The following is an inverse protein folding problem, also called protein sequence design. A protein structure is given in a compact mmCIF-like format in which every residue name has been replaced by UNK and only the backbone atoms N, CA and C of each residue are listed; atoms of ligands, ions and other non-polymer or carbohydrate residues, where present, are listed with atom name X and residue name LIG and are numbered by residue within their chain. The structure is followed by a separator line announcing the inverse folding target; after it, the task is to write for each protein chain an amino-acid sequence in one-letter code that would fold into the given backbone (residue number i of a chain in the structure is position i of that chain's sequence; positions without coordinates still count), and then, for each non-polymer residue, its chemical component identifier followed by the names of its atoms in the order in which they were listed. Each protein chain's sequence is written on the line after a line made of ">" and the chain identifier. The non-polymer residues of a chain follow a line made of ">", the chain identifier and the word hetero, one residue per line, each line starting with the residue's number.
data_IF_405311125860
#
_entry.id   IF_405311125860
#
_cell.length_a   1.000
_cell.length_b   1.000
_cell.length_c   1.000
_cell.angle_alpha   90.00
_cell.angle_beta   90.00
_cell.angle_gamma   90.00
#
_symmetry.space_group_name_H-M   'P 1'
#
loop_
_entity.id
_entity.type
_entity.pdbx_description
1 polymer ?
#
# COMPACT_ATOMS: atom_id res chain seq x y z
N UNK A 1 -5.67 15.41 -6.96
CA UNK A 1 -5.05 16.09 -5.93
C UNK A 1 -6.19 15.29 -4.74
N UNK A 2 -5.68 15.20 -3.90
CA UNK A 2 -6.13 14.51 -2.52
C UNK A 2 -6.80 16.02 -1.75
N UNK A 3 -7.64 15.08 -0.51
CA UNK A 3 -8.59 16.37 0.13
C UNK A 3 -7.61 16.98 0.68
N UNK A 4 -6.37 16.16 0.68
CA UNK A 4 -5.36 16.66 1.93
C UNK A 4 -4.40 18.18 0.84
N UNK A 5 -4.67 18.08 -0.42
CA UNK A 5 -3.87 18.99 -1.48
C UNK A 5 -2.51 17.95 -1.60
N UNK A 6 -2.14 16.37 -1.73
CA UNK A 6 -1.24 15.48 -1.79
C UNK A 6 -1.62 14.96 -3.69
N UNK A 7 -0.67 14.86 -4.23
CA UNK A 7 -0.95 14.65 -5.33
C UNK A 7 -0.41 12.86 -5.04
N UNK A 8 -1.07 11.69 -5.21
CA UNK A 8 -0.84 10.47 -5.15
C UNK A 8 -0.72 9.50 -6.22
N UNK A 9 -0.16 8.18 -6.86
CA UNK A 9 -0.75 7.31 -7.48
C UNK A 9 -2.30 7.45 -7.30
N UNK A 10 -3.04 7.04 -8.89
CA UNK A 10 -4.32 7.04 -9.29
C UNK A 10 -5.06 6.05 -8.53
N UNK A 11 -4.60 5.25 -7.70
CA UNK A 11 -5.15 3.77 -7.15
C UNK A 11 -5.00 4.19 -5.71
N UNK A 12 -3.98 5.13 -5.16
CA UNK A 12 -4.51 5.31 -3.41
C UNK A 12 -5.22 5.79 -3.13
N UNK A 13 -5.95 7.27 -4.00
CA UNK A 13 -7.09 7.82 -3.61
C UNK A 13 -8.40 7.31 -3.24
N UNK A 14 -8.51 6.11 -3.52
CA UNK A 14 -9.72 5.12 -3.53
C UNK A 14 -10.43 5.03 -1.67
N UNK A 15 -9.93 5.04 -0.78
CA UNK A 15 -9.72 5.57 0.17
C UNK A 15 -8.86 6.10 1.43
N UNK A 16 -9.43 6.51 2.89
CA UNK A 16 -8.24 6.92 3.45
C UNK A 16 -7.31 5.94 3.83
N UNK A 17 -7.29 4.39 4.19
CA UNK A 17 -6.30 3.60 4.26
C UNK A 17 -5.80 3.43 3.16
N UNK A 18 -5.95 3.52 2.22
CA UNK A 18 -5.41 3.79 1.08
C UNK A 18 -3.57 4.25 0.78
N UNK A 19 -4.22 5.72 1.43
CA UNK A 19 -3.90 6.55 1.46
C UNK A 19 -2.42 6.44 2.42
N UNK A 20 -2.79 6.04 3.82
CA UNK A 20 -1.50 5.70 4.08
C UNK A 20 -0.52 4.47 4.24
N UNK A 21 -1.33 3.83 3.76
CA UNK A 21 -0.69 2.76 3.26
C UNK A 21 0.69 3.39 2.21
N UNK A 22 -0.14 3.81 1.06
CA UNK A 22 0.44 4.69 -0.21
C UNK A 22 2.08 5.39 0.17
N UNK A 23 1.65 6.40 1.41
CA UNK A 23 2.26 7.20 2.04
C UNK A 23 3.61 6.63 2.85
N UNK A 24 3.12 5.78 3.52
CA UNK A 24 3.92 5.12 4.98
C UNK A 24 4.51 3.90 4.31
N UNK A 25 4.27 2.93 3.59
CA UNK A 25 4.40 1.72 3.03
C UNK A 25 4.39 1.34 1.99
N UNK A 26 3.86 1.58 0.47
CA UNK A 26 3.94 1.43 -0.13
C UNK A 26 5.46 1.74 -1.10
N UNK A 27 6.32 1.39 -1.52
CA UNK A 27 8.00 1.05 -2.12
C UNK A 27 8.62 1.63 -1.57
N UNK A 28 8.47 1.39 -0.32
CA UNK A 28 9.52 2.08 0.97
C UNK A 28 10.70 0.47 1.02
N UNK A 29 11.73 0.71 0.83
CA UNK A 29 12.58 -0.33 1.38
C UNK A 29 12.16 -0.92 2.83
N UNK A 30 12.16 -2.38 2.62
CA UNK A 30 12.33 -3.45 3.77
C UNK A 30 13.61 -4.58 3.89
N UNK A 31 13.79 -4.39 4.47
CA UNK A 31 15.08 -5.44 5.24
C UNK A 31 14.89 -6.47 5.98
N UNK A 32 13.75 -6.37 6.47
CA UNK A 32 13.18 -7.15 7.42
C UNK A 32 12.57 -8.72 7.55
N UNK A 33 13.35 -9.45 7.87
CA UNK A 33 13.19 -11.08 6.82
C UNK A 33 11.34 -11.48 6.97
N UNK A 34 10.66 -10.96 8.35
CA UNK A 34 9.33 -10.99 8.94
C UNK A 34 8.57 -9.98 7.79
N UNK A 35 9.07 -9.29 8.12
CA UNK A 35 7.88 -8.18 7.31
C UNK A 35 8.10 -8.44 5.78
N UNK A 36 9.29 -9.16 5.59
CA UNK A 36 9.23 -9.61 3.95
C UNK A 36 8.21 -10.54 3.70
N UNK A 37 8.19 -11.34 4.42
CA UNK A 37 7.21 -12.33 4.26
C UNK A 37 5.86 -12.21 4.92
N UNK A 38 5.93 -11.68 5.22
CA UNK A 38 4.60 -10.73 5.87
C UNK A 38 3.86 -10.67 4.33
N UNK A 39 4.72 -9.14 3.83
CA UNK A 39 4.14 -8.53 2.41
C UNK A 39 3.85 -9.58 1.57
N UNK A 40 5.07 -10.91 1.40
CA UNK A 40 4.79 -11.77 0.42
C UNK A 40 3.70 -12.67 0.75
N UNK A 41 2.97 -13.02 1.55
CA UNK A 41 1.69 -13.91 1.83
C UNK A 41 0.57 -13.20 1.61
N UNK A 42 0.53 -11.68 1.79
CA UNK A 42 -0.49 -10.75 1.75
C UNK A 42 -0.73 -10.64 0.42
N UNK A 43 -0.05 -10.21 -0.32
CA UNK A 43 0.16 -10.51 -1.88
C UNK A 43 -0.60 -11.64 -2.46
N UNK A 44 -0.18 -12.95 -1.85
CA UNK A 44 -0.57 -13.97 -2.56
C UNK A 44 -2.10 -14.04 -2.35
N UNK A 45 -2.87 -13.60 -0.87
CA UNK A 45 -4.22 -13.55 -0.71
C UNK A 45 -5.16 -12.47 -1.04
N UNK A 46 -4.60 -11.78 -2.23
CA UNK A 46 -5.09 -10.81 -2.70
C UNK A 46 -5.59 -11.07 -4.01
N UNK A 47 -5.12 -11.94 -5.04
CA UNK A 47 -5.38 -13.14 -5.61
C UNK A 47 -6.87 -12.97 -6.37
N UNK A 48 -7.11 -12.05 -7.16
CA UNK A 48 -8.29 -12.10 -7.63
C UNK A 48 -9.50 -11.03 -7.12
N UNK A 49 -8.65 -10.15 -5.98
CA UNK A 49 -9.79 -9.36 -5.36
C UNK A 49 -8.69 -7.93 -5.21
N UNK A 50 -9.64 -6.95 -4.49
CA UNK A 50 -9.18 -5.41 -4.31
C UNK A 50 -8.06 -6.02 -3.14
N UNK A 51 -6.94 -5.22 -3.27
CA UNK A 51 -6.31 -5.09 -2.21
C UNK A 51 -7.37 -4.35 -1.27
#
# INVERSE_FOLDING_TARGET
>A
MGDDGVVRCGWAGTASDYNEYHDHEWGRPVVDDVRLFEKLCLEGFQSGLAW
#
